data_IF_781651326378
#
_entry.id   IF_781651326378
#
_cell.length_a   1.000
_cell.length_b   1.000
_cell.length_c   1.000
_cell.angle_alpha   90.00
_cell.angle_beta   90.00
_cell.angle_gamma   90.00
#
_symmetry.space_group_name_H-M   'P 1'
#
loop_
_entity.id
_entity.type
_entity.pdbx_description
1 polymer ?
#
# COMPACT_ATOMS: atom_id res chain seq x y z
N UNK A 1 -38.34 -41.39 -42.27
CA UNK A 1 -36.90 -41.17 -41.69
C UNK A 1 -36.97 -39.57 -41.27
N UNK A 2 -36.84 -39.50 -40.24
CA UNK A 2 -37.04 -37.50 -39.62
C UNK A 2 -35.49 -37.57 -38.89
N UNK A 3 -34.76 -36.84 -38.72
CA UNK A 3 -33.20 -36.22 -38.93
C UNK A 3 -33.80 -34.89 -37.77
N UNK A 4 -33.93 -35.40 -36.40
CA UNK A 4 -34.44 -34.28 -35.43
C UNK A 4 -33.22 -33.25 -34.84
N UNK A 5 -32.70 -32.00 -35.63
CA UNK A 5 -31.75 -31.47 -35.34
C UNK A 5 -32.08 -30.60 -34.06
N UNK A 6 -31.03 -31.22 -33.20
CA UNK A 6 -30.93 -30.75 -31.49
C UNK A 6 -29.98 -29.82 -32.10
N UNK A 7 -30.31 -28.29 -31.08
CA UNK A 7 -29.36 -27.20 -31.62
C UNK A 7 -29.38 -27.03 -29.72
N UNK A 8 -27.92 -27.75 -29.72
CA UNK A 8 -27.28 -27.32 -28.61
C UNK A 8 -27.27 -26.05 -28.20
N UNK A 9 -27.46 -25.22 -27.46
CA UNK A 9 -27.21 -23.83 -27.00
C UNK A 9 -26.05 -24.12 -25.91
N UNK A 10 -24.74 -23.92 -26.34
CA UNK A 10 -23.51 -23.44 -25.60
C UNK A 10 -23.41 -22.28 -25.01
N UNK A 11 -24.37 -22.35 -23.34
CA UNK A 11 -24.21 -20.80 -22.88
C UNK A 11 -22.31 -20.87 -21.98
N UNK A 12 -21.53 -20.41 -23.00
CA UNK A 12 -20.49 -19.08 -22.85
C UNK A 12 -20.57 -18.80 -21.30
N UNK A 13 -20.78 -19.27 -20.48
CA UNK A 13 -20.51 -18.41 -18.97
C UNK A 13 -18.69 -17.87 -19.14
N UNK A 14 -18.86 -16.68 -19.53
CA UNK A 14 -17.51 -15.67 -19.81
C UNK A 14 -17.46 -15.68 -18.06
N UNK A 15 -16.20 -16.11 -17.61
CA UNK A 15 -15.74 -16.24 -16.37
C UNK A 15 -15.70 -14.37 -16.18
N UNK A 16 -17.28 -14.13 -15.34
CA UNK A 16 -16.51 -12.65 -15.06
C UNK A 16 -15.33 -13.24 -13.42
N UNK A 17 -14.21 -12.45 -13.89
CA UNK A 17 -13.59 -12.64 -12.90
C UNK A 17 -14.23 -11.33 -11.96
N UNK A 18 -14.45 -11.64 -11.07
CA UNK A 18 -15.21 -11.38 -9.89
C UNK A 18 -13.61 -11.53 -8.73
N UNK A 19 -12.90 -10.02 -8.59
CA UNK A 19 -11.97 -9.73 -7.62
C UNK A 19 -12.34 -10.36 -6.09
N UNK A 20 -11.84 -10.69 -5.63
CA UNK A 20 -12.50 -10.92 -4.01
C UNK A 20 -12.08 -9.25 -3.42
N UNK A 21 -13.06 -8.88 -2.44
CA UNK A 21 -12.98 -7.55 -2.17
C UNK A 21 -11.82 -7.32 -0.99
N UNK A 22 -11.43 -6.50 -0.47
CA UNK A 22 -10.39 -6.39 0.16
C UNK A 22 -10.98 -7.15 1.60
N UNK A 23 -9.61 -8.22 2.19
CA UNK A 23 -9.52 -8.70 3.61
C UNK A 23 -8.79 -8.22 3.79
N UNK A 24 -9.42 -7.35 5.34
CA UNK A 24 -8.58 -6.37 6.06
C UNK A 24 -8.69 -6.97 7.42
N UNK A 25 -7.06 -6.99 7.99
CA UNK A 25 -7.33 -7.17 8.92
C UNK A 25 -8.29 -6.74 10.55
N UNK A 26 -8.65 -7.92 11.20
CA UNK A 26 -9.43 -7.27 12.50
C UNK A 26 -9.24 -6.95 13.28
N UNK A 27 -7.66 -7.27 13.90
CA UNK A 27 -7.27 -7.02 15.08
C UNK A 27 -6.32 -5.55 14.97
N UNK A 28 -5.53 -4.93 15.58
CA UNK A 28 -4.34 -4.17 15.09
C UNK A 28 -3.63 -4.36 15.16
N UNK A 29 -3.31 -5.59 15.82
CA UNK A 29 -2.03 -6.47 16.12
C UNK A 29 -1.47 -7.33 14.83
N UNK A 30 -2.49 -7.68 14.29
CA UNK A 30 -2.02 -8.40 13.13
C UNK A 30 -1.30 -7.58 12.07
N UNK A 31 -1.73 -6.08 11.77
CA UNK A 31 -0.54 -5.01 11.27
C UNK A 31 1.07 -4.92 11.99
N UNK A 32 1.84 -4.69 11.14
CA UNK A 32 3.38 -4.89 11.81
C UNK A 32 3.37 -3.35 11.46
N UNK A 33 3.80 -2.30 12.69
CA UNK A 33 4.28 -1.17 12.60
C UNK A 33 5.67 -0.76 11.88
N UNK A 34 5.76 0.04 11.34
CA UNK A 34 6.82 0.54 10.33
C UNK A 34 7.65 1.56 10.99
N UNK A 35 9.08 1.78 11.44
CA UNK A 35 9.73 2.67 11.92
C UNK A 35 10.77 3.17 10.76
N UNK A 36 10.86 4.22 11.28
CA UNK A 36 11.50 4.92 10.35
C UNK A 36 13.10 4.94 11.04
N UNK A 37 14.54 4.93 10.24
CA UNK A 37 15.59 5.28 10.96
C UNK A 37 15.60 6.63 11.16
N UNK A 38 16.69 7.01 11.98
CA UNK A 38 17.20 8.24 12.67
C UNK A 38 16.91 8.62 13.93
N UNK A 39 16.27 7.84 14.56
CA UNK A 39 15.69 8.33 16.33
C UNK A 39 15.01 9.21 16.05
N UNK A 40 14.17 9.87 14.95
CA UNK A 40 12.87 10.46 14.83
C UNK A 40 11.89 9.48 14.74
N UNK A 41 11.21 8.74 15.56
CA UNK A 41 10.24 7.55 15.86
C UNK A 41 8.82 8.33 14.99
N UNK A 42 8.97 9.35 14.18
CA UNK A 42 7.64 10.20 14.24
C UNK A 42 7.74 10.60 12.73
N UNK A 43 6.35 10.89 12.07
CA UNK A 43 6.26 11.84 10.80
C UNK A 43 5.91 12.73 11.60
N UNK A 44 6.84 13.90 10.70
CA UNK A 44 6.39 15.28 11.52
C UNK A 44 6.25 16.67 10.10
N UNK A 45 5.28 17.02 10.10
CA UNK A 45 5.47 18.75 9.41
C UNK A 45 6.90 18.82 8.85
N UNK A 46 7.62 18.58 7.40
CA UNK A 46 8.22 19.44 7.09
C UNK A 46 8.01 20.62 7.20
N UNK A 47 9.05 21.89 7.13
CA UNK A 47 9.18 23.02 7.75
C UNK A 47 8.35 24.34 7.24
N UNK A 48 7.99 23.45 6.10
CA UNK A 48 6.70 24.45 5.22
C UNK A 48 5.25 23.94 4.96
N UNK A 49 5.40 23.20 6.13
CA UNK A 49 3.07 22.76 6.10
C UNK A 49 2.52 23.96 6.18
N UNK A 50 2.49 24.56 5.17
CA UNK A 50 1.03 25.31 5.10
C UNK A 50 0.11 25.36 4.40
N UNK A 51 -1.17 24.44 5.93
CA UNK A 51 -2.74 24.81 5.53
C UNK A 51 -3.08 23.54 4.80
N UNK A 52 -4.43 23.34 4.95
CA UNK A 52 -5.12 22.82 6.30
C UNK A 52 -3.71 21.82 6.71
N UNK A 53 -3.91 21.78 8.30
CA UNK A 53 -2.91 21.64 9.20
C UNK A 53 -3.75 19.94 9.47
N UNK A 54 -4.66 19.41 9.32
CA UNK A 54 -5.95 18.55 9.94
C UNK A 54 -5.97 17.70 9.00
N UNK A 55 -5.19 17.03 8.03
CA UNK A 55 -4.53 16.17 7.73
C UNK A 55 -3.42 15.57 7.38
N UNK A 56 -2.47 16.06 8.54
CA UNK A 56 -1.12 15.45 8.30
C UNK A 56 -1.17 14.15 8.80
N UNK A 57 -0.03 13.47 8.50
CA UNK A 57 0.50 12.00 9.27
C UNK A 57 1.08 12.07 10.92
N UNK A 58 0.26 11.31 11.45
CA UNK A 58 0.36 11.70 12.73
C UNK A 58 1.27 10.59 13.23
N UNK A 59 2.29 10.29 14.49
CA UNK A 59 2.50 9.05 15.23
C UNK A 59 3.57 9.54 16.23
N UNK A 60 4.06 8.41 16.94
CA UNK A 60 4.70 8.40 17.82
C UNK A 60 5.49 7.06 18.30
N UNK A 61 6.64 6.90 19.00
CA UNK A 61 7.50 5.71 19.64
C UNK A 61 6.32 4.67 20.75
N UNK A 62 4.89 5.01 20.62
CA UNK A 62 4.11 4.12 21.28
C UNK A 62 2.68 4.18 20.68
N UNK A 63 2.59 4.89 19.46
CA UNK A 63 1.43 5.20 18.56
C UNK A 63 2.01 5.05 17.01
N UNK A 64 2.78 4.32 16.34
CA UNK A 64 3.16 3.88 14.99
C UNK A 64 1.90 4.91 14.22
N UNK A 65 3.00 5.70 13.02
CA UNK A 65 2.02 5.98 12.11
C UNK A 65 1.78 5.39 10.84
N UNK A 66 2.29 4.73 10.10
CA UNK A 66 2.42 3.58 9.97
C UNK A 66 2.60 1.99 9.44
N UNK A 67 1.82 1.61 9.56
CA UNK A 67 2.07 -0.26 9.46
C UNK A 67 1.31 -0.53 7.68
N UNK A 68 2.14 -2.03 7.85
CA UNK A 68 1.62 -2.62 6.56
C UNK A 68 1.17 -4.27 6.57
N UNK A 69 0.38 -4.92 6.15
CA UNK A 69 0.53 -6.34 6.11
C UNK A 69 0.44 -6.97 4.66
N UNK A 70 1.10 -7.79 4.91
CA UNK A 70 0.52 -8.95 3.94
C UNK A 70 -0.46 -10.18 3.72
N UNK A 71 -1.74 -9.79 3.00
CA UNK A 71 -2.54 -10.82 3.55
C UNK A 71 -3.00 -11.98 2.44
N UNK A 72 -1.96 -13.34 2.91
CA UNK A 72 -2.47 -14.16 2.03
C UNK A 72 -3.38 -14.90 2.31
N UNK A 73 -4.54 -14.83 1.33
CA UNK A 73 -5.92 -16.10 1.46
C UNK A 73 -6.19 -17.37 2.05
N UNK A 74 -4.88 -17.77 1.93
CA UNK A 74 -4.12 -19.16 2.00
C UNK A 74 -4.82 -19.98 0.47
N UNK A 75 -4.43 -19.36 -0.39
CA UNK A 75 -4.17 -20.24 -1.61
C UNK A 75 -3.20 -20.09 -2.09
N UNK A 76 -3.15 -21.28 -3.17
CA UNK A 76 -1.34 -21.73 -3.55
C UNK A 76 -1.31 -20.81 -4.86
N UNK A 77 -2.54 -20.12 -5.39
CA UNK A 77 -2.46 -18.81 -6.12
C UNK A 77 -2.14 -17.45 -5.35
N UNK A 78 -1.65 -16.97 -6.06
CA UNK A 78 -1.24 -15.40 -5.42
C UNK A 78 -2.29 -14.35 -6.15
N UNK A 79 -2.86 -14.73 -6.64
CA UNK A 79 -4.23 -13.56 -7.95
C UNK A 79 -4.78 -13.40 -6.90
N UNK A 80 -5.03 -13.63 -5.42
CA UNK A 80 -5.90 -13.36 -4.45
C UNK A 80 -5.03 -12.37 -3.58
N UNK A 81 -4.04 -12.43 -3.20
CA UNK A 81 -3.24 -11.96 -2.02
C UNK A 81 -3.23 -10.60 -2.32
N UNK A 82 -3.15 -10.03 -1.46
CA UNK A 82 -2.68 -8.06 -1.26
C UNK A 82 -1.96 -8.06 -0.08
N UNK A 83 -1.02 -6.32 -0.78
CA UNK A 83 -0.65 -6.02 0.10
C UNK A 83 -1.47 -4.48 0.77
N UNK A 84 -1.19 -4.23 1.82
CA UNK A 84 -1.81 -3.46 2.92
C UNK A 84 -0.81 -2.62 3.17
N UNK A 85 -1.45 -1.31 3.68
CA UNK A 85 -0.94 -0.31 4.34
C UNK A 85 -1.83 0.46 4.92
N UNK A 86 -1.60 0.55 6.23
CA UNK A 86 -2.20 1.34 7.20
C UNK A 86 -1.69 2.94 7.65
N UNK A 87 -2.01 4.55 7.15
CA UNK A 87 -1.58 5.10 7.75
C UNK A 87 -2.48 5.59 9.19
N UNK A 88 -1.87 6.34 9.57
CA UNK A 88 -2.63 7.12 11.07
C UNK A 88 -2.73 8.43 10.55
N UNK A 89 -3.41 9.17 10.84
CA UNK A 89 -3.70 10.81 10.20
C UNK A 89 -4.57 10.99 11.42
N UNK A 90 -4.56 12.79 11.21
CA UNK A 90 -5.02 13.68 12.49
C UNK A 90 -6.02 13.70 12.40
N UNK A 91 -6.89 14.32 12.84
CA UNK A 91 -8.86 15.00 12.93
C UNK A 91 -9.11 15.27 11.50
N UNK A 92 -10.15 15.24 10.63
CA UNK A 92 -10.76 15.96 9.37
C UNK A 92 -10.19 15.24 8.08
N UNK A 93 -10.51 13.35 8.51
CA UNK A 93 -10.78 12.86 6.93
C UNK A 93 -11.46 13.13 6.24
N UNK A 94 -12.31 13.98 5.89
CA UNK A 94 -13.53 14.44 5.13
C UNK A 94 -12.99 15.97 4.33
N UNK A 95 -11.49 16.43 4.34
CA UNK A 95 -11.55 17.68 3.59
C UNK A 95 -10.42 17.57 2.06
N UNK A 96 -11.34 17.55 1.10
CA UNK A 96 -10.92 17.23 -0.14
C UNK A 96 -9.23 17.52 -1.06
N UNK A 97 -8.26 17.74 -0.43
CA UNK A 97 -7.04 17.83 -1.42
C UNK A 97 -5.96 17.71 -0.80
N UNK A 98 -5.76 16.19 -0.55
CA UNK A 98 -4.96 15.88 -0.27
C UNK A 98 -4.85 13.46 -1.12
N UNK A 99 -3.20 14.12 -1.25
CA UNK A 99 -2.54 12.81 -1.68
C UNK A 99 -2.11 12.06 -0.40
N UNK A 100 -2.75 10.80 0.31
CA UNK A 100 -1.32 10.35 0.75
C UNK A 100 -0.70 8.70 -0.08
N UNK A 101 0.70 9.09 0.17
CA UNK A 101 1.56 7.96 -0.78
C UNK A 101 2.06 7.17 0.40
N UNK A 102 1.92 5.87 -0.19
CA UNK A 102 3.41 4.85 -0.07
C UNK A 102 3.94 4.83 -0.86
N UNK A 103 5.71 5.38 -0.88
CA UNK A 103 6.55 5.25 -1.60
C UNK A 103 7.67 4.16 -2.05
N UNK A 104 7.87 3.65 -2.62
CA UNK A 104 8.70 2.05 -2.95
C UNK A 104 9.85 2.67 -3.40
N UNK A 105 10.76 1.68 -3.15
CA UNK A 105 12.51 1.46 -3.64
C UNK A 105 12.23 -0.23 -3.24
N UNK A 106 12.32 -0.58 -4.85
CA UNK A 106 12.03 -1.71 -4.92
C UNK A 106 13.40 -2.42 -6.02
N UNK A 107 14.51 -2.18 -6.13
CA UNK A 107 15.44 -2.68 -6.68
C UNK A 107 16.74 -2.21 -5.37
N UNK A 108 16.60 -1.57 -4.94
CA UNK A 108 17.57 -1.08 -3.69
C UNK A 108 18.78 -0.34 -3.54
N UNK A 109 18.35 0.79 -4.82
CA UNK A 109 19.08 1.62 -4.94
C UNK A 109 19.06 3.14 -4.20
N UNK A 110 18.21 3.08 -3.50
CA UNK A 110 17.72 4.00 -2.67
C UNK A 110 16.92 5.49 -2.99
N UNK A 111 16.43 5.30 -4.52
CA UNK A 111 15.26 5.68 -4.91
C UNK A 111 14.13 5.87 -4.74
N UNK A 112 12.82 6.57 -4.98
CA UNK A 112 11.50 5.84 -4.72
C UNK A 112 11.33 5.71 -6.89
N UNK A 113 11.15 4.95 -7.08
CA UNK A 113 10.65 3.57 -7.96
C UNK A 113 9.51 3.78 -8.56
N UNK A 114 8.45 3.71 -7.85
CA UNK A 114 6.97 3.29 -7.29
C UNK A 114 5.96 4.53 -6.49
N UNK A 115 4.96 5.19 -6.49
CA UNK A 115 4.27 5.23 -5.60
C UNK A 115 2.79 4.96 -5.71
N UNK A 116 2.36 4.53 -4.18
CA UNK A 116 1.11 4.18 -4.05
C UNK A 116 0.81 5.43 -3.71
N UNK A 117 -0.65 5.80 -4.48
CA UNK A 117 -1.27 7.22 -3.97
C UNK A 117 -3.02 7.29 -3.72
N UNK A 118 -3.36 7.01 -2.83
CA UNK A 118 -4.67 7.80 -2.41
C UNK A 118 -4.99 9.41 -2.71
N UNK A 119 -5.59 9.57 -3.57
CA UNK A 119 -5.97 11.15 -4.23
C UNK A 119 -7.48 11.32 -3.98
N UNK A 120 -7.66 12.20 -2.96
CA UNK A 120 -8.63 12.13 -2.22
C UNK A 120 -8.72 13.93 -2.34
N UNK A 121 -8.56 14.55 -3.42
CA UNK A 121 -8.93 15.61 -3.86
C UNK A 121 -10.26 16.49 -4.25
N UNK A 122 -11.06 15.12 -4.37
CA UNK A 122 -12.69 15.47 -4.55
C UNK A 122 -13.03 15.49 -6.16
N UNK A 123 -12.42 15.15 -7.22
CA UNK A 123 -12.37 15.08 -8.65
C UNK A 123 -11.87 14.09 -9.43
N UNK A 124 -11.82 12.83 -9.46
CA UNK A 124 -12.54 11.88 -8.49
C UNK A 124 -11.72 11.86 -7.80
N UNK A 125 -11.92 11.04 -6.50
CA UNK A 125 -11.01 10.40 -5.75
C UNK A 125 -10.59 9.33 -6.02
N UNK A 126 -9.27 8.88 -6.28
CA UNK A 126 -9.24 7.70 -6.48
C UNK A 126 -7.61 7.25 -6.15
N UNK A 127 -7.46 5.47 -6.28
CA UNK A 127 -6.51 5.00 -6.12
C UNK A 127 -4.99 4.90 -7.73
N UNK A 128 -3.85 5.22 -7.17
CA UNK A 128 -3.39 5.53 -7.95
C UNK A 128 -1.80 4.34 -7.82
N UNK A 129 -1.44 3.74 -8.95
CA UNK A 129 -0.01 2.84 -8.56
C UNK A 129 0.76 3.32 -9.62
N UNK A 130 2.07 4.49 -9.31
CA UNK A 130 2.52 4.88 -10.50
C UNK A 130 4.53 4.77 -10.73
N UNK A 131 5.14 4.71 -11.51
CA UNK A 131 6.22 4.70 -11.63
C UNK A 131 6.60 5.90 -11.59
N UNK A 132 7.94 6.27 -11.32
CA UNK A 132 8.63 7.52 -10.95
C UNK A 132 9.13 8.33 -12.21
N UNK A 133 9.90 9.27 -12.63
CA UNK A 133 10.35 9.94 -13.75
C UNK A 133 11.70 9.94 -13.74
N UNK A 134 11.63 10.64 -12.57
CA UNK A 134 12.89 11.09 -11.63
C UNK A 134 12.68 10.54 -10.36
N UNK A 135 13.58 9.80 -10.20
CA UNK A 135 13.69 8.86 -8.59
C UNK A 135 14.30 7.37 -8.24
N UNK A 136 15.15 7.49 -9.90
CA UNK A 136 15.78 5.88 -9.93
C UNK A 136 17.60 6.38 -10.58
N UNK A 137 17.70 7.42 -10.71
CA UNK A 137 18.97 7.71 -10.71
C UNK A 137 20.22 8.17 -9.73
N UNK A 138 20.17 7.10 -8.47
CA UNK A 138 21.10 7.51 -7.61
C UNK A 138 21.09 8.75 -6.60
N UNK A 139 21.91 8.12 -5.66
CA UNK A 139 22.05 9.02 -3.91
C UNK A 139 21.57 10.80 -4.05
N UNK A 140 22.00 11.86 -5.31
CA UNK A 140 22.25 12.69 -5.21
C UNK A 140 20.26 13.20 -5.41
N UNK A 141 19.54 12.77 -5.34
CA UNK A 141 18.48 13.01 -5.76
C UNK A 141 17.72 13.57 -4.73
N UNK A 142 17.03 14.55 -4.05
CA UNK A 142 16.32 15.17 -3.42
C UNK A 142 14.91 14.85 -3.57
N UNK A 143 14.31 15.06 -1.89
CA UNK A 143 12.46 15.15 -2.42
C UNK A 143 11.80 15.33 -3.28
N UNK A 144 12.11 16.91 -3.25
CA UNK A 144 11.25 17.94 -4.53
C UNK A 144 11.48 17.90 -6.12
N UNK A 145 12.67 16.84 -6.45
CA UNK A 145 12.87 16.37 -7.67
C UNK A 145 12.03 15.05 -8.16
N UNK A 146 11.23 14.36 -7.01
CA UNK A 146 10.79 12.86 -7.63
C UNK A 146 9.34 13.97 -7.98
N UNK A 147 9.13 13.11 -9.32
CA UNK A 147 8.18 13.39 -10.02
C UNK A 147 7.02 12.28 -10.97
N UNK A 148 6.13 12.09 -10.73
CA UNK A 148 5.01 11.16 -11.22
C UNK A 148 5.52 10.74 -12.48
N UNK A 149 5.22 9.53 -12.83
CA UNK A 149 5.29 9.48 -14.48
C UNK A 149 3.49 9.64 -14.86
N UNK A 150 2.83 10.59 -14.78
CA UNK A 150 1.90 10.34 -15.64
C UNK A 150 1.00 10.42 -16.78
N UNK A 151 2.61 9.73 -17.89
CA UNK A 151 2.06 9.04 -18.77
C UNK A 151 1.89 7.54 -18.51
N UNK A 152 2.46 6.93 -17.51
CA UNK A 152 2.17 5.45 -17.49
C UNK A 152 1.49 5.15 -15.48
N UNK A 153 0.42 6.39 -15.51
CA UNK A 153 -0.07 5.74 -14.33
C UNK A 153 -1.40 4.57 -14.18
N UNK A 154 -1.00 3.47 -13.75
CA UNK A 154 -1.82 2.44 -13.15
C UNK A 154 -3.23 3.41 -12.20
N UNK A 155 -4.35 3.63 -13.24
CA UNK A 155 -5.44 4.08 -12.32
C UNK A 155 -6.61 3.15 -12.25
N UNK A 156 -7.25 3.03 -10.97
CA UNK A 156 -8.07 2.04 -10.21
C UNK A 156 -9.95 2.43 -10.90
N UNK A 157 -9.25 3.45 -11.94
CA UNK A 157 -10.87 3.52 -12.16
C UNK A 157 -11.32 2.12 -13.34
N UNK A 158 -9.89 1.89 -13.98
CA UNK A 158 -10.72 0.61 -15.20
C UNK A 158 -9.53 -0.45 -14.76
N UNK A 159 -8.34 -0.57 -14.09
CA UNK A 159 -7.92 -1.54 -13.91
C UNK A 159 -6.81 -2.34 -13.47
N UNK A 160 -7.09 -1.72 -12.27
CA UNK A 160 -6.81 -1.86 -11.07
C UNK A 160 -7.99 -2.40 -9.53
N UNK A 161 -7.34 -3.10 -8.84
CA UNK A 161 -8.70 -3.81 -7.54
C UNK A 161 -7.14 -2.97 -6.78
N UNK A 162 -8.02 -1.67 -6.24
CA UNK A 162 -7.20 -0.98 -5.36
C UNK A 162 -8.23 -0.55 -3.70
N UNK A 163 -8.14 -0.80 -2.67
CA UNK A 163 -9.33 -0.97 -2.03
C UNK A 163 -9.01 0.42 -0.73
N UNK A 164 -9.65 1.29 -0.22
CA UNK A 164 -9.47 2.20 0.63
C UNK A 164 -10.34 2.14 1.56
N UNK A 165 -10.30 2.33 2.91
CA UNK A 165 -11.76 2.59 3.47
C UNK A 165 -10.63 3.80 4.65
N UNK A 166 -11.17 4.69 5.57
CA UNK A 166 -11.37 5.16 6.78
C UNK A 166 -11.80 4.57 7.99
N UNK A 167 -10.90 4.23 8.91
CA UNK A 167 -11.92 4.29 10.50
C UNK A 167 -11.34 4.96 11.45
N UNK A 168 -11.77 5.33 12.44
CA UNK A 168 -11.49 5.42 13.86
C UNK A 168 -10.60 4.74 14.40
N UNK A 169 -8.95 5.15 14.83
CA UNK A 169 -8.53 4.60 15.61
C UNK A 169 -8.57 3.99 17.03
N UNK A 170 -9.58 4.79 17.31
CA UNK A 170 -10.65 4.26 18.79
C UNK A 170 -9.33 3.83 19.81
N UNK A 171 -8.37 4.53 20.02
CA UNK A 171 -7.64 4.70 21.13
C UNK A 171 -7.58 5.45 22.14
N UNK A 172 -9.17 6.90 21.58
CA UNK A 172 -8.98 8.01 22.17
C UNK A 172 -7.81 8.55 22.41
N UNK A 173 -6.88 9.04 21.74
CA UNK A 173 -5.32 9.37 21.64
C UNK A 173 -5.68 10.63 20.22
N UNK A 174 -5.35 11.42 19.99
CA UNK A 174 -5.53 12.95 19.01
C UNK A 174 -4.03 13.29 19.29
N UNK A 175 -3.15 12.89 18.31
CA UNK A 175 -1.99 13.32 18.17
C UNK A 175 -1.52 14.73 17.09
N UNK A 176 -2.66 15.03 16.34
CA UNK A 176 -3.01 15.83 16.03
C UNK A 176 -3.46 17.47 16.68
N UNK A 177 -2.93 18.71 16.03
CA UNK A 177 -3.53 20.15 16.74
C UNK A 177 -4.65 20.43 16.88
N UNK A 178 -5.72 19.76 15.91
CA UNK A 178 -7.71 20.29 16.19
C UNK A 178 -8.32 18.83 16.28
N UNK A 179 -9.31 18.81 16.61
CA UNK A 179 -10.66 17.48 16.54
C UNK A 179 -10.57 16.69 18.00
N UNK A 180 -11.31 15.79 17.66
CA UNK A 180 -11.29 14.85 18.95
C UNK A 180 -10.68 13.20 18.87
N UNK A 181 -10.15 12.46 18.09
CA UNK A 181 -9.55 11.50 17.54
C UNK A 181 -9.33 11.79 16.33
N UNK A 182 -7.93 10.85 16.23
CA UNK A 182 -7.39 10.38 15.08
C UNK A 182 -7.86 9.22 14.32
N UNK A 183 -7.32 9.21 12.83
CA UNK A 183 -8.12 7.96 12.07
C UNK A 183 -6.79 7.32 11.44
N UNK A 184 -7.55 6.08 10.78
CA UNK A 184 -6.59 5.16 10.09
C UNK A 184 -6.99 5.39 8.46
N UNK A 185 -6.18 6.03 7.62
CA UNK A 185 -6.42 5.45 6.27
C UNK A 185 -5.95 3.85 5.92
N UNK A 186 -6.76 2.87 5.82
CA UNK A 186 -6.27 1.48 5.21
C UNK A 186 -6.37 1.59 3.74
N UNK A 187 -5.19 1.41 2.92
CA UNK A 187 -4.83 1.04 1.40
C UNK A 187 -4.62 -0.60 1.02
N UNK A 188 -5.03 -0.96 -0.14
CA UNK A 188 -5.18 -2.23 -0.31
C UNK A 188 -4.91 -2.59 -1.49
N UNK A 189 -3.86 -3.14 -2.11
CA UNK A 189 -3.45 -3.48 -3.70
C UNK A 189 -3.52 -5.06 -4.08
N UNK A 190 -3.97 -5.47 -4.83
CA UNK A 190 -3.62 -7.07 -5.03
C UNK A 190 -2.02 -7.05 -5.51
N UNK A 191 -2.07 -7.84 -4.60
CA UNK A 191 -0.48 -8.83 -4.81
C UNK A 191 0.26 -9.07 -6.34
N UNK A 192 -0.68 -9.50 -7.36
CA UNK A 192 -0.58 -9.51 -8.79
C UNK A 192 0.14 -8.46 -9.20
N UNK A 193 -1.07 -7.37 -9.36
CA UNK A 193 -0.70 -6.29 -9.93
C UNK A 193 0.67 -5.55 -9.42
N UNK A 194 0.81 -5.65 -7.97
CA UNK A 194 1.79 -4.66 -7.59
C UNK A 194 3.40 -5.09 -7.67
N UNK A 195 3.43 -6.66 -7.99
CA UNK A 195 4.46 -7.84 -8.35
C UNK A 195 4.75 -7.77 -10.12
N UNK A 196 3.86 -7.65 -10.84
CA UNK A 196 3.43 -7.42 -12.38
C UNK A 196 4.74 -6.26 -12.42
N UNK A 197 3.69 -4.87 -11.59
CA UNK A 197 4.38 -3.63 -12.14
C UNK A 197 5.91 -4.02 -11.54
N UNK A 198 6.34 -4.03 -10.64
CA UNK A 198 7.48 -3.78 -9.63
C UNK A 198 8.52 -5.02 -10.01
N UNK A 199 8.02 -6.18 -10.71
CA UNK A 199 8.75 -7.22 -10.39
C UNK A 199 9.29 -7.85 -9.09
N UNK A 200 9.09 -7.49 -7.98
CA UNK A 200 8.82 -7.87 -6.46
C UNK A 200 8.32 -9.68 -6.56
N UNK A 201 8.86 -10.56 -6.20
CA UNK A 201 8.76 -11.68 -5.59
C UNK A 201 8.16 -11.85 -4.34
N UNK A 202 7.54 -12.68 -4.40
CA UNK A 202 7.62 -13.21 -2.33
C UNK A 202 8.84 -13.56 -1.70
N UNK A 203 9.77 -13.87 -2.56
CA UNK A 203 10.94 -14.01 -1.90
C UNK A 203 12.29 -12.59 -1.51
N UNK A 204 11.62 -11.40 -2.14
CA UNK A 204 12.59 -10.41 -2.69
C UNK A 204 12.13 -9.48 -1.33
N UNK A 205 12.90 -8.90 -1.01
CA UNK A 205 13.06 -7.44 -0.40
C UNK A 205 12.86 -6.05 -0.90
N UNK A 206 12.22 -5.38 -0.46
CA UNK A 206 11.75 -4.04 -0.68
C UNK A 206 12.16 -2.98 0.21
N UNK A 207 12.17 -1.56 -0.01
CA UNK A 207 11.55 -0.19 1.51
C UNK A 207 10.63 0.13 0.76
N UNK A 208 10.05 0.62 1.96
CA UNK A 208 9.09 1.90 1.50
C UNK A 208 9.13 2.66 2.87
N UNK A 209 8.48 3.91 2.00
CA UNK A 209 8.02 4.78 3.11
C UNK A 209 6.37 5.24 3.07
N UNK A 210 6.15 6.55 3.60
CA UNK A 210 4.97 7.26 3.50
C UNK A 210 5.06 8.73 3.45
N UNK A 211 4.26 9.30 2.35
CA UNK A 211 4.56 10.88 2.57
C UNK A 211 3.02 11.60 2.12
N UNK A 212 3.05 12.59 2.42
CA UNK A 212 1.71 13.40 1.67
C UNK A 212 1.83 14.41 0.70
N UNK A 213 1.06 14.81 -0.26
CA UNK A 213 1.42 16.03 -1.12
C UNK A 213 0.18 16.73 -1.22
N UNK A 214 -0.30 18.18 -1.42
CA UNK A 214 -0.93 18.76 -1.86
C UNK A 214 -1.40 18.70 -3.19
N UNK A 215 -0.86 17.90 -4.41
CA UNK A 215 -1.16 17.34 -5.68
C UNK A 215 -1.17 16.34 -6.01
N UNK A 216 -1.53 15.68 -6.72
CA UNK A 216 -1.48 14.23 -7.23
C UNK A 216 -0.29 14.15 -8.13
N UNK A 217 1.20 14.99 -7.82
CA UNK A 217 1.94 14.63 -8.99
C UNK A 217 3.38 14.66 -8.84
N UNK A 218 3.94 15.08 -6.80
CA UNK A 218 4.76 15.30 -6.35
C UNK A 218 4.78 14.82 -4.77
N UNK A 219 5.94 14.89 -3.85
CA UNK A 219 5.92 14.02 -2.81
C UNK A 219 6.23 16.00 -2.06
N UNK A 220 5.67 16.79 -1.30
CA UNK A 220 5.39 18.10 -0.89
C UNK A 220 4.81 18.56 0.32
N UNK A 221 4.53 17.76 1.16
CA UNK A 221 3.72 17.66 2.66
C UNK A 221 5.10 16.93 3.67
N UNK A 222 3.96 15.78 4.07
CA UNK A 222 4.33 15.32 5.00
C UNK A 222 5.68 14.22 4.78
N UNK A 223 6.80 14.06 5.12
CA UNK A 223 7.87 13.02 4.73
C UNK A 223 8.27 13.13 6.97
N UNK A 224 9.08 11.90 6.71
CA UNK A 224 9.75 11.37 8.07
C UNK A 224 10.10 12.35 8.83
N UNK A 225 10.02 12.92 10.02
CA UNK A 225 10.04 14.00 11.05
C UNK A 225 11.41 14.65 10.65
N UNK A 226 11.66 15.62 10.07
CA UNK A 226 13.60 16.52 10.45
C UNK A 226 13.85 15.60 9.17
N UNK A 227 13.18 15.44 7.86
CA UNK A 227 13.31 15.47 6.82
C UNK A 227 13.25 16.92 6.46
N UNK A 228 13.68 17.50 5.23
CA UNK A 228 13.64 18.78 4.56
C UNK A 228 13.40 18.38 3.07
N UNK A 229 13.00 19.11 1.98
CA UNK A 229 13.09 18.95 0.51
C UNK A 229 14.19 18.87 -0.23
N UNK A 230 15.21 18.90 0.44
CA UNK A 230 16.68 18.87 0.40
C UNK A 230 17.32 17.84 0.46
N UNK A 231 16.60 17.39 1.41
CA UNK A 231 17.05 15.96 1.90
C UNK A 231 17.34 14.65 0.89
N UNK A 232 18.05 13.63 0.56
CA UNK A 232 18.35 12.53 -0.02
C UNK A 232 16.76 12.14 -0.10
N UNK A 233 16.45 11.58 -0.86
CA UNK A 233 15.77 10.26 -1.38
C UNK A 233 15.32 8.97 -0.13
N UNK A 234 16.60 8.77 -0.13
CA UNK A 234 17.66 7.77 0.69
C UNK A 234 17.20 7.81 2.21
N UNK A 235 16.72 9.22 2.28
CA UNK A 235 16.81 9.47 4.18
C UNK A 235 15.10 8.96 4.26
N UNK A 236 14.06 8.83 3.17
CA UNK A 236 12.75 8.43 3.50
C UNK A 236 12.74 7.30 3.79
N UNK A 237 13.75 6.04 3.49
CA UNK A 237 13.75 5.25 3.76
C UNK A 237 14.32 4.70 5.25
N UNK A 238 13.50 3.80 5.52
CA UNK A 238 13.80 3.24 7.30
C UNK A 238 14.98 2.23 7.31
N UNK A 239 15.61 1.56 7.91
CA UNK A 239 16.31 0.09 8.23
C UNK A 239 14.85 -0.82 7.36
N UNK A 240 13.80 -0.64 7.91
CA UNK A 240 12.47 -1.08 7.00
C UNK A 240 12.84 -2.07 5.79
N UNK A 241 13.63 -3.29 6.09
CA UNK A 241 13.65 -3.93 4.71
C UNK A 241 12.51 -4.78 5.22
N UNK A 242 11.83 -5.33 4.30
CA UNK A 242 10.72 -6.25 4.60
C UNK A 242 10.41 -7.48 4.23
N UNK A 243 10.75 -8.32 4.61
CA UNK A 243 10.78 -9.42 4.25
C UNK A 243 8.98 -9.92 4.03
N UNK A 244 8.86 -10.55 3.07
CA UNK A 244 7.37 -11.19 3.12
C UNK A 244 7.53 -12.37 3.96
N UNK A 245 6.26 -12.70 4.33
CA UNK A 245 5.99 -13.95 4.91
C UNK A 245 6.34 -15.26 4.42
N UNK A 246 6.88 -15.83 4.67
CA UNK A 246 7.19 -17.08 3.95
C UNK A 246 5.45 -17.81 4.01
N UNK A 247 4.51 -18.01 2.99
CA UNK A 247 3.74 -19.04 2.89
C UNK A 247 3.62 -20.70 3.57
N UNK A 248 2.54 -19.88 4.86
CA UNK A 248 2.58 -20.57 6.11
C UNK A 248 2.63 -21.70 6.05
N UNK A 249 4.15 -22.27 6.74
CA UNK A 249 4.37 -23.69 6.50
C UNK A 249 3.43 -24.83 6.91
N UNK A 250 2.67 -24.57 7.44
CA UNK A 250 1.14 -25.60 7.84
C UNK A 250 0.44 -26.11 6.69
N UNK A 251 0.57 -24.94 5.83
CA UNK A 251 -0.10 -25.68 4.61
C UNK A 251 0.39 -26.36 3.94
N UNK A 252 1.86 -26.00 3.94
CA UNK A 252 2.45 -27.50 3.20
C UNK A 252 3.09 -28.82 3.73
N UNK A 253 2.56 -28.25 5.62
CA UNK A 253 2.49 -29.79 6.14
C UNK A 253 1.18 -30.44 5.69
N UNK A 254 -0.03 -29.52 5.86
CA UNK A 254 -1.21 -29.94 5.51
C UNK A 254 -1.24 -31.14 4.63
N UNK A 255 -0.81 -30.42 3.10
CA UNK A 255 -0.71 -31.14 1.76
C UNK A 255 -0.07 -32.32 2.00
N UNK A 256 1.22 -32.20 2.92
CA UNK A 256 2.48 -33.32 3.04
C UNK A 256 1.61 -34.53 3.86
N UNK A 257 0.74 -34.64 4.70
CA UNK A 257 -0.09 -35.20 5.71
C UNK A 257 -1.46 -35.80 4.76
N UNK A 258 -1.68 -34.90 4.34
CA UNK A 258 -3.24 -35.56 3.03
C UNK A 258 -2.77 -36.52 2.24
N UNK A 259 -1.38 -36.15 1.28
CA UNK A 259 -0.72 -36.96 0.34
C UNK A 259 -0.02 -38.70 1.21
N UNK A 260 0.31 -38.29 2.70
CA UNK A 260 1.12 -39.49 3.22
C UNK A 260 -0.26 -40.35 3.59
N UNK A 261 -1.93 -39.95 4.06
CA UNK A 261 -2.77 -40.43 4.14
C UNK A 261 -3.49 -40.74 3.20
N UNK A 262 -3.49 -40.14 2.08
CA UNK A 262 -3.93 -40.97 0.99
C UNK A 262 -2.83 -42.19 0.09
N UNK A 263 -1.93 -42.22 0.22
CA UNK A 263 -0.62 -43.02 -0.28
C UNK A 263 -1.24 -44.41 0.64
N UNK A 264 -1.63 -44.08 2.08
CA UNK A 264 -1.75 -45.49 3.08
C UNK A 264 -2.98 -46.62 2.98
N UNK A 265 -3.69 -45.80 1.70
CA UNK A 265 -4.77 -46.25 1.27
C UNK A 265 -5.00 -47.50 -0.38
N UNK A 266 -3.98 -47.75 -0.42
CA UNK A 266 -3.13 -48.71 -1.61
C UNK A 266 -2.40 -49.34 -1.00
#
# INVERSE_FOLDING_TARGET
MKISNAIIYLFLLSPNLTHAAAIWPTLNDDWVAVTINKGAGYYGDISQDESPTSVDMVGNDTTPMLFWHYQDNGTVDQSDDQIQFRLRIDDEANNPQYAWQIVFDTDTDAGIDYVLELDYSGNPDKICFTSTIIGGEGIDETIADVTFDTDNPIWTTENVIAYSRFITTGDGINLGKAGSEDFYVDIAMDWNTFSTATNIGLTDTFRFGASTSATDQSINKDVPQGLDPSDPVASIFGDSVVPLPEPSSVSLLALGFCGLAMRRKR
#
